data_IF_686776135181
#
_entry.id   IF_686776135181
#
_cell.length_a   1.000
_cell.length_b   1.000
_cell.length_c   1.000
_cell.angle_alpha   90.00
_cell.angle_beta   90.00
_cell.angle_gamma   90.00
#
_symmetry.space_group_name_H-M   'P 1'
#
loop_
_entity.id
_entity.type
_entity.pdbx_description
1 polymer ?
#
# COMPACT_ATOMS: atom_id res chain seq x y z
N UNK A 1 -4.06 -46.98 -1.79
CA UNK A 1 -2.70 -46.52 -2.30
C UNK A 1 -3.23 -45.17 -2.80
N UNK A 2 -4.03 -43.66 -1.94
CA UNK A 2 -4.32 -42.59 -2.67
C UNK A 2 -3.08 -41.82 -3.21
N UNK A 3 -2.56 -41.61 -3.96
CA UNK A 3 -1.51 -40.57 -4.59
C UNK A 3 -2.54 -38.95 -3.86
N UNK A 4 -1.90 -38.85 -2.69
CA UNK A 4 -2.48 -37.25 -2.72
C UNK A 4 -1.48 -36.36 -3.60
N UNK A 5 -1.85 -35.79 -3.89
CA UNK A 5 -1.32 -35.10 -5.92
C UNK A 5 -0.53 -33.75 -4.88
N UNK A 6 0.89 -33.93 -5.81
CA UNK A 6 1.85 -32.87 -5.39
C UNK A 6 1.59 -31.21 -5.17
N UNK A 7 0.24 -30.70 -6.07
CA UNK A 7 -0.86 -29.62 -6.02
C UNK A 7 -0.85 -28.91 -4.62
N UNK A 8 -0.65 -29.39 -3.53
CA UNK A 8 -0.72 -29.51 -2.26
C UNK A 8 0.60 -28.51 -1.64
N UNK A 9 1.54 -28.88 -1.86
CA UNK A 9 3.28 -28.28 -1.70
C UNK A 9 3.18 -26.99 -2.11
N UNK A 10 2.77 -26.92 -3.61
CA UNK A 10 3.46 -25.76 -4.59
C UNK A 10 1.78 -24.19 -4.15
N UNK A 11 0.48 -24.77 -3.57
CA UNK A 11 -0.49 -24.15 -2.86
C UNK A 11 0.12 -23.89 -1.90
N UNK A 12 0.58 -23.96 -1.14
CA UNK A 12 1.35 -23.68 0.28
C UNK A 12 2.85 -22.87 0.18
N UNK A 13 3.43 -23.30 -0.31
CA UNK A 13 4.17 -22.21 -0.97
C UNK A 13 4.35 -20.95 -1.40
N UNK A 14 3.11 -20.99 -2.41
CA UNK A 14 2.67 -19.95 -3.29
C UNK A 14 2.07 -19.06 -2.04
N UNK A 15 1.29 -19.79 -0.56
CA UNK A 15 0.91 -19.10 0.01
C UNK A 15 1.34 -18.18 1.32
N UNK A 16 2.68 -18.79 1.53
CA UNK A 16 3.83 -18.53 2.37
C UNK A 16 4.70 -16.82 1.69
N UNK A 17 4.51 -17.16 0.57
CA UNK A 17 5.54 -16.28 -0.33
C UNK A 17 4.53 -14.91 -0.26
N UNK A 18 3.45 -15.12 -0.34
CA UNK A 18 2.18 -14.07 -0.20
C UNK A 18 1.66 -12.98 0.85
N UNK A 19 2.08 -14.50 2.02
CA UNK A 19 2.20 -13.74 3.35
C UNK A 19 3.42 -13.07 3.52
N UNK A 20 4.05 -13.39 3.26
CA UNK A 20 5.88 -12.36 3.23
C UNK A 20 5.32 -11.19 2.62
N UNK A 21 5.11 -11.13 1.35
CA UNK A 21 5.23 -10.36 0.77
C UNK A 21 4.10 -9.16 0.83
N UNK A 22 3.08 -9.72 1.67
CA UNK A 22 1.71 -8.65 2.09
C UNK A 22 2.48 -7.92 3.53
N UNK A 23 3.74 -8.59 4.63
CA UNK A 23 4.23 -7.89 5.13
C UNK A 23 5.14 -7.34 4.93
N UNK A 24 5.63 -7.49 4.04
CA UNK A 24 6.77 -6.05 3.29
C UNK A 24 6.24 -5.24 2.98
N UNK A 25 4.65 -5.45 2.10
CA UNK A 25 4.16 -4.20 1.99
C UNK A 25 3.74 -3.36 3.19
N UNK A 26 3.33 -3.95 4.03
CA UNK A 26 2.91 -3.08 5.26
C UNK A 26 3.90 -2.89 5.74
N UNK A 27 4.97 -3.21 5.84
CA UNK A 27 6.35 -2.28 6.40
C UNK A 27 6.84 -1.33 5.56
N UNK A 28 6.70 -0.86 4.57
CA UNK A 28 6.54 0.07 3.40
C UNK A 28 5.71 1.17 3.87
N UNK A 29 4.53 0.61 3.76
CA UNK A 29 3.73 1.37 4.15
C UNK A 29 3.46 2.25 5.94
N UNK A 30 3.98 1.34 6.85
CA UNK A 30 4.76 1.96 8.46
C UNK A 30 6.06 3.00 7.92
N UNK A 31 6.87 2.69 6.67
CA UNK A 31 8.04 3.67 6.70
C UNK A 31 7.30 4.70 5.68
N UNK A 32 6.60 4.90 4.96
CA UNK A 32 5.75 6.01 4.33
C UNK A 32 5.64 6.92 5.38
N UNK A 33 4.55 5.90 6.09
CA UNK A 33 3.48 6.96 6.85
C UNK A 33 4.16 7.39 7.95
N UNK A 34 5.58 6.75 8.75
CA UNK A 34 6.87 7.95 9.65
C UNK A 34 6.89 8.90 8.97
N UNK A 35 7.88 8.58 7.94
CA UNK A 35 7.97 10.03 6.99
C UNK A 35 7.68 10.94 6.60
N UNK A 36 6.41 10.61 6.30
CA UNK A 36 5.17 11.19 5.96
C UNK A 36 4.73 12.48 7.09
N UNK A 37 5.03 11.84 8.35
CA UNK A 37 4.33 12.63 9.67
C UNK A 37 6.04 13.71 10.27
N UNK A 38 6.46 13.17 10.08
CA UNK A 38 8.00 13.35 10.80
C UNK A 38 8.53 14.38 9.95
N UNK A 39 8.63 14.45 8.32
CA UNK A 39 9.11 14.91 7.37
C UNK A 39 8.74 15.15 5.94
N UNK A 40 7.34 15.63 5.73
CA UNK A 40 6.30 15.76 5.18
C UNK A 40 7.22 16.64 3.68
N UNK A 41 7.60 17.25 3.85
CA UNK A 41 8.65 17.34 2.44
C UNK A 41 9.69 16.82 1.90
N UNK A 42 10.29 16.37 2.98
CA UNK A 42 10.65 14.61 2.05
C UNK A 42 10.16 13.68 1.41
N UNK A 43 9.11 13.73 1.83
CA UNK A 43 8.34 12.92 0.94
C UNK A 43 7.82 13.34 -0.06
N UNK A 44 7.17 14.42 0.06
CA UNK A 44 7.06 15.27 -1.20
C UNK A 44 8.01 15.27 -2.50
N UNK A 45 9.44 15.22 -2.23
CA UNK A 45 10.62 15.52 -2.79
C UNK A 45 10.70 14.11 -3.56
N UNK A 46 10.51 13.10 -2.69
CA UNK A 46 10.96 11.56 -3.01
C UNK A 46 9.88 11.18 -4.20
N UNK A 47 8.76 11.53 -3.35
CA UNK A 47 7.58 10.91 -4.27
C UNK A 47 6.71 11.10 -5.38
N UNK A 48 6.96 12.65 -5.39
CA UNK A 48 6.33 13.47 -5.94
C UNK A 48 7.33 14.36 -6.93
N UNK A 49 8.52 14.36 -6.96
CA UNK A 49 8.91 15.18 -7.58
C UNK A 49 8.75 16.75 -7.21
N UNK A 50 8.25 17.28 -6.16
CA UNK A 50 7.90 18.57 -5.36
C UNK A 50 9.89 18.70 -4.79
N UNK A 51 9.60 20.52 -4.64
CA UNK A 51 10.44 21.01 -3.64
C UNK A 51 10.29 20.27 -2.13
N UNK A 52 11.26 20.33 -1.71
CA UNK A 52 11.70 19.98 -0.38
C UNK A 52 10.65 21.25 0.99
N UNK A 53 10.31 22.48 0.07
CA UNK A 53 10.02 23.25 0.76
C UNK A 53 8.12 23.62 0.44
N UNK A 54 7.13 23.15 0.95
CA UNK A 54 6.09 22.92 0.90
C UNK A 54 5.70 23.81 2.12
N UNK A 55 3.88 24.26 1.07
CA UNK A 55 3.40 25.23 2.08
C UNK A 55 2.57 24.34 3.16
N UNK A 56 2.33 25.02 4.51
CA UNK A 56 1.36 24.54 5.27
C UNK A 56 0.03 23.19 4.88
N UNK A 57 -0.68 23.92 4.25
CA UNK A 57 -1.60 23.23 3.78
C UNK A 57 -1.54 21.88 2.97
N UNK A 58 -0.14 21.96 2.14
CA UNK A 58 0.14 20.80 1.53
C UNK A 58 1.00 19.90 2.72
N UNK A 59 1.48 20.35 3.65
CA UNK A 59 1.89 19.52 4.84
C UNK A 59 1.20 18.87 5.35
N UNK A 60 -0.20 19.49 6.08
CA UNK A 60 -1.26 19.14 6.39
C UNK A 60 -2.00 17.45 5.81
N UNK A 61 -2.36 17.93 4.52
CA UNK A 61 -2.72 17.24 3.70
C UNK A 61 -1.65 15.37 3.61
N UNK A 62 -0.59 15.90 3.40
CA UNK A 62 0.38 14.71 3.36
C UNK A 62 0.61 14.16 4.99
N UNK A 63 0.14 14.38 5.62
CA UNK A 63 0.53 14.06 7.29
C UNK A 63 -1.00 13.34 6.99
N UNK A 64 -2.12 13.87 7.19
CA UNK A 64 -3.28 12.71 6.95
C UNK A 64 -3.27 12.03 6.31
N UNK A 65 -2.74 11.56 4.78
CA UNK A 65 -1.98 10.60 4.37
C UNK A 65 -1.43 9.60 4.98
N UNK A 66 -0.24 10.75 5.35
CA UNK A 66 0.25 9.48 5.90
C UNK A 66 0.14 8.82 7.21
N UNK A 67 -0.65 9.36 7.80
CA UNK A 67 -1.30 9.04 9.43
C UNK A 67 -2.30 7.45 8.88
N UNK A 68 -2.50 7.54 7.63
CA UNK A 68 -3.64 6.79 7.18
C UNK A 68 -2.91 5.41 6.90
N UNK A 69 -1.83 6.01 5.94
CA UNK A 69 -0.83 4.15 5.88
C UNK A 69 -0.60 3.83 6.86
N UNK A 70 0.35 4.76 8.59
CA UNK A 70 0.71 4.05 9.34
C UNK A 70 -0.60 2.92 9.65
N UNK A 71 -2.20 3.82 9.70
CA UNK A 71 -2.82 2.71 10.73
C UNK A 71 -3.08 1.39 9.70
N UNK A 72 -3.16 1.63 8.05
CA UNK A 72 -3.62 0.66 7.10
C UNK A 72 -2.22 -0.63 7.24
N UNK A 73 -0.69 0.01 7.16
CA UNK A 73 0.51 -0.98 7.79
C UNK A 73 0.60 -1.75 9.20
N UNK A 74 0.03 -0.49 10.63
CA UNK A 74 -0.13 -1.45 11.55
C UNK A 74 -1.53 -2.81 11.87
N UNK A 75 -2.92 -2.11 10.76
CA UNK A 75 -3.56 -2.84 10.93
C UNK A 75 -3.41 -4.14 9.53
N UNK A 76 -2.73 -4.36 9.01
CA UNK A 76 -1.97 -5.29 8.07
C UNK A 76 -1.15 -6.41 9.10
N UNK A 77 -0.66 -5.48 9.48
CA UNK A 77 0.97 -6.29 10.59
C UNK A 77 0.23 -6.98 11.69
N UNK A 78 -0.54 -6.77 12.35
CA UNK A 78 -1.83 -7.66 13.87
C UNK A 78 -2.49 -8.20 13.00
N UNK A 79 -2.98 -7.81 11.80
CA UNK A 79 -3.88 -9.28 10.74
C UNK A 79 -3.02 -10.11 10.39
N UNK A 80 -1.61 -9.90 9.72
CA UNK A 80 -0.59 -11.03 9.62
C UNK A 80 -0.36 -11.84 10.54
N UNK A 81 -0.44 -12.21 12.30
CA UNK A 81 -0.39 -12.54 13.48
C UNK A 81 -1.25 -13.94 13.32
N UNK A 82 -2.64 -13.21 13.02
CA UNK A 82 -4.08 -13.43 13.01
C UNK A 82 -4.63 -14.66 11.86
N UNK A 83 -3.70 -14.75 10.74
CA UNK A 83 -3.66 -15.92 9.11
C UNK A 83 -3.99 -15.18 8.44
N UNK A 84 -4.12 -15.75 7.21
CA UNK A 84 -4.10 -15.08 5.81
C UNK A 84 -5.67 -14.58 5.65
N UNK A 85 -7.01 -15.04 5.91
CA UNK A 85 -8.15 -14.21 6.11
C UNK A 85 -8.12 -12.99 6.60
N UNK A 86 -7.90 -12.49 7.92
CA UNK A 86 -7.79 -11.06 8.55
C UNK A 86 -6.78 -10.49 7.46
N UNK A 87 -5.63 -10.82 7.47
CA UNK A 87 -4.27 -9.96 5.87
C UNK A 87 -4.91 -9.89 4.94
N UNK A 88 -5.55 -10.70 4.23
CA UNK A 88 -6.34 -10.20 3.00
C UNK A 88 -7.09 -9.33 2.64
N UNK A 89 -8.13 -8.68 3.93
CA UNK A 89 -9.40 -7.98 4.49
C UNK A 89 -8.26 -6.40 4.26
N UNK A 90 -7.53 -6.41 5.30
CA UNK A 90 -6.21 -5.45 4.74
C UNK A 90 -5.64 -5.14 3.60
N UNK A 91 -5.19 -6.59 2.81
CA UNK A 91 -5.07 -5.75 1.32
C UNK A 91 -6.03 -4.95 0.75
N UNK A 92 -7.54 -5.83 0.76
CA UNK A 92 -7.98 -5.17 -0.16
C UNK A 92 -8.62 -4.05 0.53
N UNK A 93 -8.53 -3.52 1.97
CA UNK A 93 -8.93 -2.51 2.15
C UNK A 93 -7.74 -1.17 1.49
N UNK A 94 -6.70 -1.40 1.72
CA UNK A 94 -5.33 -0.71 1.35
C UNK A 94 -5.63 -0.25 -0.04
N UNK A 95 -5.78 -1.87 -1.36
CA UNK A 95 -5.79 -1.36 -2.46
C UNK A 95 -7.15 -0.18 -2.82
N UNK A 96 -8.79 -0.79 -2.35
CA UNK A 96 -8.95 0.71 -2.42
C UNK A 96 -8.89 2.14 -1.59
N UNK A 97 -7.97 2.03 -0.94
CA UNK A 97 -7.51 3.81 -0.48
C UNK A 97 -6.73 3.49 -1.92
N UNK A 98 -5.67 3.04 -2.33
CA UNK A 98 -5.26 3.43 -3.64
C UNK A 98 -5.53 3.62 -4.65
N UNK A 99 -6.72 2.87 -4.83
CA UNK A 99 -7.32 3.40 -6.07
C UNK A 99 -8.45 4.63 -5.99
N UNK A 100 -8.88 5.22 -4.91
CA UNK A 100 -9.41 6.29 -4.54
C UNK A 100 -8.41 7.47 -4.59
N UNK A 101 -7.22 7.60 -3.96
CA UNK A 101 -6.01 8.28 -4.31
C UNK A 101 -5.83 8.60 -5.79
N UNK A 102 -5.43 7.67 -6.19
CA UNK A 102 -5.38 7.66 -7.23
C UNK A 102 -6.36 8.70 -8.59
N UNK A 103 -7.72 8.09 -8.26
CA UNK A 103 -8.85 8.62 -9.09
C UNK A 103 -9.14 10.42 -8.46
N UNK A 104 -8.70 10.37 -7.61
CA UNK A 104 -8.34 12.10 -6.66
C UNK A 104 -7.31 12.75 -7.31
N UNK A 105 -6.46 11.97 -7.62
CA UNK A 105 -5.47 12.28 -8.36
C UNK A 105 -5.67 12.86 -9.74
N UNK A 106 -6.26 11.98 -10.31
CA UNK A 106 -6.51 11.94 -11.83
C UNK A 106 -7.61 13.43 -12.05
N UNK A 107 -8.26 13.40 -10.92
CA UNK A 107 -9.41 14.55 -11.44
C UNK A 107 -8.77 16.04 -10.80
N UNK A 108 -7.60 16.03 -10.12
CA UNK A 108 -7.29 17.38 -9.71
C UNK A 108 -6.87 18.01 -10.98
N UNK A 109 -7.34 19.14 -11.17
CA UNK A 109 -7.07 20.97 -11.74
C UNK A 109 -5.68 21.32 -11.43
N UNK A 110 -5.28 21.31 -10.94
CA UNK A 110 -4.36 22.09 -9.51
C UNK A 110 -3.37 21.53 -9.59
N UNK A 111 -2.88 19.91 -9.56
CA UNK A 111 -1.72 19.70 -9.50
C UNK A 111 -1.02 19.78 -10.93
N UNK A 112 0.47 19.96 -11.05
CA UNK A 112 1.35 19.39 -12.45
C UNK A 112 1.20 18.06 -12.51
N UNK A 113 0.96 18.30 -13.95
CA UNK A 113 1.06 16.65 -14.64
C UNK A 113 1.91 15.71 -14.71
N UNK A 114 3.09 16.34 -13.87
CA UNK A 114 4.11 15.32 -13.43
C UNK A 114 3.75 14.52 -12.08
N UNK A 115 3.69 15.76 -11.45
CA UNK A 115 2.88 15.22 -10.13
C UNK A 115 1.20 14.04 -10.05
N UNK A 116 0.91 14.47 -10.87
CA UNK A 116 -0.54 13.72 -11.54
C UNK A 116 -0.17 12.34 -11.72
N UNK A 117 1.30 12.38 -13.00
CA UNK A 117 1.40 11.14 -13.25
C UNK A 117 2.63 10.20 -12.03
N UNK A 118 2.96 10.59 -11.36
CA UNK A 118 3.81 9.87 -9.97
C UNK A 118 3.04 9.33 -9.62
N UNK A 119 2.01 10.18 -8.74
CA UNK A 119 1.09 9.88 -8.02
C UNK A 119 -0.12 8.67 -8.67
N UNK A 120 -0.41 8.55 -9.63
CA UNK A 120 -1.32 8.00 -10.09
C UNK A 120 0.04 6.48 -10.26
N UNK A 121 0.61 6.58 -10.85
CA UNK A 121 1.70 5.15 -11.26
C UNK A 121 1.82 4.88 -9.97
N UNK A 122 2.10 5.56 -8.68
CA UNK A 122 2.70 4.65 -7.66
C UNK A 122 1.24 4.27 -6.55
N UNK A 123 0.11 4.95 -6.95
CA UNK A 123 -1.07 4.27 -6.26
C UNK A 123 -1.67 2.98 -7.04
N UNK A 124 -1.16 3.22 -8.40
CA UNK A 124 -1.90 2.39 -9.31
C UNK A 124 -1.23 0.63 -9.16
N UNK A 125 0.20 1.41 -9.01
CA UNK A 125 1.02 -0.07 -8.43
C UNK A 125 0.95 -0.82 -7.35
N UNK A 126 0.82 0.24 -6.22
CA UNK A 126 0.34 -0.53 -4.58
C UNK A 126 -1.06 -0.85 -5.03
N UNK A 127 -2.09 -0.23 -5.40
CA UNK A 127 -3.46 -1.38 -5.52
C UNK A 127 -3.16 -2.72 -6.38
N UNK A 128 -2.81 -2.50 -7.32
CA UNK A 128 -2.61 -3.74 -8.44
C UNK A 128 -1.82 -4.92 -7.42
N UNK A 129 -0.94 -4.40 -6.80
CA UNK A 129 -0.10 -5.35 -6.07
C UNK A 129 -0.73 -5.93 -4.68
N UNK A 130 -1.59 -5.02 -3.64
CA UNK A 130 -2.38 -5.43 -3.24
C UNK A 130 -3.60 -6.20 -3.26
N UNK A 131 -4.15 -6.02 -4.20
CA UNK A 131 -5.42 -6.88 -5.10
C UNK A 131 -4.43 -8.02 -5.53
N UNK A 132 -3.29 -8.50 -6.19
CA UNK A 132 -2.54 -9.35 -6.62
C UNK A 132 -2.26 -10.63 -4.79
N UNK A 133 -1.63 -10.01 -4.14
CA UNK A 133 -1.37 -10.23 -3.08
C UNK A 133 -2.88 -11.02 -2.24
N UNK A 134 -3.93 -10.12 -2.01
CA UNK A 134 -5.38 -10.64 -1.51
C UNK A 134 -5.52 -11.49 -2.76
N UNK A 135 -5.46 -11.90 -3.42
CA UNK A 135 -6.31 -12.86 -4.50
C UNK A 135 -5.39 -14.31 -4.34
N UNK A 136 -3.89 -14.17 -4.08
CA UNK A 136 -3.04 -15.64 -3.32
C UNK A 136 -3.89 -15.66 -2.27
N UNK A 137 -3.68 -14.95 -1.25
CA UNK A 137 -4.43 -15.44 0.28
C UNK A 137 -5.73 -16.03 0.03
N UNK A 138 -5.93 -16.07 -0.83
CA UNK A 138 -7.24 -17.21 -0.78
C UNK A 138 -7.09 -18.73 -1.13
N UNK A 139 -6.45 -18.66 -1.77
CA UNK A 139 -5.73 -20.08 -2.36
C UNK A 139 -5.21 -20.69 -1.39
#
# INVERSE_FOLDING_TARGET
MTLQPATSGLARTARLDAAQAARAMAAVRLGIGAIGLLAPGRLAWRLFLQDRRIDEATALVLRAAAARDLALGLGAAFAAKRGPGPLRGWMLAAALVDCCDALAVAKSKSASPATCASAAVVSGLSASAELLLAQQLTR
#
